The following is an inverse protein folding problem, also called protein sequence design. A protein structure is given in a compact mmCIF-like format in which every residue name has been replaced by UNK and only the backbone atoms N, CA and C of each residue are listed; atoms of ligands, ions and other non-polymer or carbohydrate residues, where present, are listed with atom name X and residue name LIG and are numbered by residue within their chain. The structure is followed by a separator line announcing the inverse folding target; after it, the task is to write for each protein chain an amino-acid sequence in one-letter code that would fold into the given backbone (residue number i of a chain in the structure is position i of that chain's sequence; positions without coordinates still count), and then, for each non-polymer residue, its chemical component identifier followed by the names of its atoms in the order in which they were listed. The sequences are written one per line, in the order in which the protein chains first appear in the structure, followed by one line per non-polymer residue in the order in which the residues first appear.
data_IF_633449882599
#
_entry.id   IF_633449882599
#
_cell.length_a   1.000
_cell.length_b   1.000
_cell.length_c   1.000
_cell.angle_alpha   90.00
_cell.angle_beta   90.00
_cell.angle_gamma   90.00
#
_symmetry.space_group_name_H-M   'P 1'
#
loop_
_entity.id
_entity.type
_entity.pdbx_description
1 polymer ?
#
# COMPACT_ATOMS: atom_id res chain seq x y z
N UNK A 1 27.36 67.08 20.17
CA UNK A 1 28.69 67.20 20.60
C UNK A 1 29.44 67.40 19.20
N UNK A 2 29.58 68.59 19.02
CA UNK A 2 30.29 68.77 17.68
C UNK A 2 31.78 69.28 17.72
N UNK A 3 33.08 68.56 16.82
CA UNK A 3 34.59 69.28 17.13
C UNK A 3 34.98 69.35 15.75
N UNK A 4 34.92 70.56 15.59
CA UNK A 4 35.42 71.08 14.14
C UNK A 4 37.37 70.82 14.66
N UNK A 5 37.93 69.94 13.59
CA UNK A 5 39.27 69.27 13.53
C UNK A 5 40.19 71.03 12.71
N UNK A 6 40.86 71.48 13.34
CA UNK A 6 41.42 72.74 12.95
C UNK A 6 41.13 73.89 13.11
N UNK A 7 40.50 74.70 13.89
CA UNK A 7 39.61 75.68 14.66
C UNK A 7 40.13 75.47 15.99
N UNK A 8 40.86 76.87 16.48
CA UNK A 8 40.38 76.82 17.82
C UNK A 8 39.85 76.56 19.04
N UNK A 9 39.96 75.66 20.10
CA UNK A 9 38.97 75.21 21.00
C UNK A 9 38.32 76.79 21.42
N UNK A 10 39.09 77.54 21.48
CA UNK A 10 38.62 79.50 22.23
C UNK A 10 37.18 79.51 21.21
N UNK A 11 37.41 79.71 19.92
CA UNK A 11 36.84 79.88 18.80
C UNK A 11 35.75 79.03 18.84
N UNK A 12 35.88 77.64 18.65
CA UNK A 12 34.80 76.79 19.16
C UNK A 12 33.56 77.13 20.21
N UNK A 13 33.96 77.51 21.76
CA UNK A 13 32.97 77.90 22.90
C UNK A 13 32.73 79.34 22.65
N UNK A 14 33.11 80.00 21.49
CA UNK A 14 32.68 81.77 21.67
C UNK A 14 30.80 81.42 20.54
N UNK A 15 30.22 82.16 21.96
CA UNK A 15 28.64 82.17 20.79
C UNK A 15 28.79 83.13 20.00
N UNK A 16 29.45 84.09 19.61
CA UNK A 16 29.65 84.73 18.44
C UNK A 16 29.73 83.99 16.85
N UNK A 17 30.87 83.58 17.23
CA UNK A 17 31.05 81.97 16.01
C UNK A 17 29.78 81.14 15.63
N UNK A 18 28.93 81.12 16.56
CA UNK A 18 28.06 80.25 16.02
C UNK A 18 27.02 80.54 14.77
N UNK A 19 26.98 81.74 14.58
CA UNK A 19 26.42 82.21 13.23
C UNK A 19 27.11 82.00 11.90
N UNK A 20 28.78 81.75 11.81
CA UNK A 20 29.72 81.75 11.23
C UNK A 20 29.33 80.19 11.20
N UNK A 21 29.02 79.37 11.86
CA UNK A 21 28.86 77.75 11.47
C UNK A 21 28.06 77.38 10.70
N UNK A 22 26.58 78.16 10.99
CA UNK A 22 25.59 78.33 9.79
C UNK A 22 25.36 78.90 8.41
N UNK A 23 26.52 79.56 8.26
CA UNK A 23 26.85 80.25 6.69
C UNK A 23 27.34 78.84 6.03
N UNK A 24 27.43 78.79 4.61
CA UNK A 24 27.79 77.82 3.46
C UNK A 24 28.98 77.37 3.59
N UNK A 25 30.13 78.52 4.42
CA UNK A 25 31.46 78.11 4.31
C UNK A 25 31.86 77.48 5.36
N UNK A 26 30.70 77.53 5.97
CA UNK A 26 30.98 76.62 7.75
C UNK A 26 30.77 75.54 7.86
N UNK A 27 29.25 75.21 6.98
CA UNK A 27 28.47 73.84 6.98
C UNK A 27 29.65 72.91 6.17
N UNK A 28 30.23 73.18 5.70
CA UNK A 28 30.83 72.23 4.22
C UNK A 28 31.23 70.76 5.10
N UNK A 29 31.76 70.94 6.05
CA UNK A 29 32.07 69.61 7.47
C UNK A 29 30.95 69.31 8.47
N UNK A 30 30.21 69.60 8.23
CA UNK A 30 28.97 68.84 8.83
C UNK A 30 28.51 67.68 8.51
N UNK A 31 27.77 66.83 9.02
CA UNK A 31 27.67 65.76 8.96
C UNK A 31 26.60 65.35 7.97
N UNK A 32 26.98 64.71 6.92
CA UNK A 32 25.50 64.50 6.29
C UNK A 32 24.30 64.04 7.36
N UNK A 33 23.38 65.11 7.04
CA UNK A 33 21.80 64.94 7.66
C UNK A 33 21.49 63.22 6.83
N UNK A 34 21.22 62.55 7.91
CA UNK A 34 20.37 61.63 6.66
C UNK A 34 19.82 60.73 8.35
N UNK A 35 19.07 59.58 8.42
CA UNK A 35 18.62 58.85 9.18
C UNK A 35 19.71 57.41 9.32
N UNK A 36 20.83 57.55 10.37
CA UNK A 36 21.87 56.59 10.39
C UNK A 36 21.45 54.85 10.66
N UNK A 37 19.92 54.84 11.18
CA UNK A 37 19.40 53.63 11.49
C UNK A 37 19.25 52.98 10.35
N UNK A 38 19.29 51.73 10.84
CA UNK A 38 19.27 50.52 9.66
C UNK A 38 17.34 50.11 9.92
N UNK A 39 16.65 50.56 9.20
CA UNK A 39 15.28 49.90 9.19
C UNK A 39 14.98 48.61 8.88
N UNK A 40 14.51 48.13 9.84
CA UNK A 40 14.15 46.61 9.71
C UNK A 40 12.91 46.21 8.99
N UNK A 41 12.41 45.81 8.44
CA UNK A 41 11.00 45.14 8.07
C UNK A 41 11.15 43.53 8.25
N UNK A 42 10.11 42.53 9.23
CA UNK A 42 10.09 42.03 8.84
C UNK A 42 8.50 40.99 8.53
N UNK A 43 8.41 40.02 7.55
CA UNK A 43 7.63 38.87 7.18
C UNK A 43 7.33 37.75 8.17
N UNK A 44 6.48 37.64 8.37
CA UNK A 44 6.30 36.58 9.13
C UNK A 44 6.01 35.19 8.75
N UNK A 45 6.67 34.51 9.00
CA UNK A 45 6.99 32.98 8.26
C UNK A 45 5.36 32.39 8.92
N UNK A 46 5.22 31.11 7.64
CA UNK A 46 3.66 30.85 7.82
C UNK A 46 3.58 30.15 9.60
N UNK A 47 2.68 30.81 10.22
CA UNK A 47 2.87 29.95 11.99
C UNK A 47 2.44 28.38 12.03
N UNK A 48 2.19 28.10 10.55
CA UNK A 48 1.39 26.79 11.05
C UNK A 48 1.48 25.82 9.80
N UNK A 49 2.48 24.84 9.25
CA UNK A 49 2.40 24.02 7.79
C UNK A 49 2.49 22.68 8.68
N UNK A 50 1.67 21.46 7.75
CA UNK A 50 1.81 20.19 8.11
C UNK A 50 1.73 19.63 6.38
N UNK A 51 2.52 18.82 6.37
CA UNK A 51 2.59 17.90 4.84
C UNK A 51 2.66 16.10 5.82
N UNK A 52 1.75 15.44 4.98
CA UNK A 52 1.79 14.12 4.92
C UNK A 52 2.35 13.20 4.07
N UNK A 53 2.53 12.28 4.73
CA UNK A 53 3.15 11.19 3.99
C UNK A 53 3.15 9.50 4.25
N UNK A 54 3.23 8.72 3.52
CA UNK A 54 2.53 7.09 3.76
C UNK A 54 4.12 6.60 3.88
N UNK A 55 3.95 5.35 4.11
CA UNK A 55 5.07 4.52 4.23
C UNK A 55 4.84 2.84 4.65
N UNK A 56 4.94 2.04 3.99
CA UNK A 56 5.01 0.94 4.51
C UNK A 56 5.28 0.46 5.37
N UNK A 57 4.83 -0.44 6.89
CA UNK A 57 5.51 -1.09 7.63
C UNK A 57 6.38 -2.19 7.71
N UNK A 58 7.56 -1.90 7.95
CA UNK A 58 8.44 -2.75 7.92
C UNK A 58 8.24 -3.94 8.37
N UNK A 59 7.14 -3.93 9.43
CA UNK A 59 6.99 -5.73 9.94
C UNK A 59 5.25 -6.19 10.16
N UNK A 60 5.42 -6.07 8.36
CA UNK A 60 4.81 -6.96 7.82
C UNK A 60 4.66 -8.17 8.01
N UNK A 61 4.14 -8.85 7.94
CA UNK A 61 4.40 -10.64 8.17
C UNK A 61 4.40 -11.06 6.63
N UNK A 62 3.63 -10.59 5.58
CA UNK A 62 3.65 -10.94 4.23
C UNK A 62 4.23 -9.50 3.29
N UNK A 63 5.52 -9.72 2.94
CA UNK A 63 6.11 -8.49 2.45
C UNK A 63 5.36 -7.89 0.81
N UNK A 64 4.83 -9.54 0.29
CA UNK A 64 3.66 -9.43 -0.68
C UNK A 64 2.72 -8.43 -0.73
N UNK A 65 2.54 -8.07 0.16
CA UNK A 65 1.06 -7.58 0.56
C UNK A 65 1.38 -6.03 0.47
N UNK A 66 2.41 -5.54 0.08
CA UNK A 66 2.72 -4.23 -0.30
C UNK A 66 3.11 -4.12 -1.99
N UNK A 67 2.04 -3.46 -2.39
CA UNK A 67 1.95 -3.36 -4.52
C UNK A 67 2.61 -2.22 -4.54
N UNK A 68 2.10 -0.88 -4.38
CA UNK A 68 2.84 0.25 -4.38
C UNK A 68 2.50 1.13 -2.59
N UNK A 69 4.33 1.52 -2.73
CA UNK A 69 4.51 2.04 -1.85
C UNK A 69 5.48 3.50 -1.86
N UNK A 70 4.29 4.21 -2.38
CA UNK A 70 5.10 5.83 -2.46
C UNK A 70 4.81 6.87 -1.26
N UNK A 71 5.07 7.96 -1.38
CA UNK A 71 5.14 9.02 -0.45
C UNK A 71 3.36 9.41 0.04
N UNK A 72 2.83 9.72 -1.33
CA UNK A 72 2.02 10.39 -2.27
C UNK A 72 0.77 9.14 -1.83
N UNK A 73 0.88 7.86 -2.42
CA UNK A 73 -0.09 6.49 -2.56
C UNK A 73 0.83 5.05 -1.91
N UNK A 74 -0.54 4.80 -1.45
CA UNK A 74 -0.63 3.21 -0.80
C UNK A 74 -1.30 2.43 -1.58
N UNK A 75 -0.42 1.56 -1.72
CA UNK A 75 -1.82 0.04 -2.52
C UNK A 75 -1.14 -0.92 -2.05
N UNK A 76 -2.33 -1.60 -1.46
CA UNK A 76 -1.86 -2.61 -0.22
C UNK A 76 -3.12 -3.77 -1.06
N UNK A 77 -2.76 -4.70 -0.24
CA UNK A 77 -3.77 -5.93 0.56
C UNK A 77 -4.22 -5.43 1.92
N UNK A 78 -5.85 -6.09 1.52
CA UNK A 78 -6.14 -6.29 3.14
C UNK A 78 -5.74 -6.63 4.17
N UNK A 79 -5.43 -6.03 5.84
CA UNK A 79 -4.76 -6.64 6.62
C UNK A 79 -3.18 -5.94 6.72
N UNK A 80 -3.09 -5.45 5.94
CA UNK A 80 -1.70 -5.05 5.67
C UNK A 80 -1.47 -3.61 6.22
N UNK A 81 -0.31 -3.49 6.90
CA UNK A 81 0.11 -2.03 7.55
C UNK A 81 0.70 -1.27 7.05
N UNK A 82 0.16 -0.22 7.40
CA UNK A 82 1.14 1.30 6.87
C UNK A 82 1.64 2.21 8.05
N UNK A 83 1.88 3.12 7.54
CA UNK A 83 2.50 4.02 8.99
C UNK A 83 2.09 5.90 8.16
N UNK A 84 1.44 6.14 8.67
CA UNK A 84 0.94 7.54 8.06
C UNK A 84 1.83 8.26 9.04
N UNK A 85 2.53 9.34 8.15
CA UNK A 85 3.55 10.21 8.88
C UNK A 85 3.22 11.43 8.70
N UNK A 86 3.95 12.76 9.44
CA UNK A 86 3.72 14.19 9.17
C UNK A 86 5.02 14.79 9.77
N UNK A 87 5.20 15.55 9.00
CA UNK A 87 5.70 16.93 9.26
C UNK A 87 5.24 17.87 9.62
N UNK A 88 5.20 18.39 10.99
CA UNK A 88 4.44 19.88 11.22
C UNK A 88 5.42 21.19 11.56
N UNK A 89 5.43 21.99 11.32
CA UNK A 89 6.02 23.20 11.45
C UNK A 89 4.89 23.97 12.23
N UNK A 90 5.44 24.25 13.41
CA UNK A 90 4.44 25.57 13.87
C UNK A 90 4.63 26.13 15.20
N UNK A 91 4.90 27.10 15.21
CA UNK A 91 5.06 28.66 16.11
C UNK A 91 4.23 28.77 17.49
N UNK A 92 2.90 28.21 17.28
CA UNK A 92 2.00 28.10 18.28
C UNK A 92 1.25 26.82 18.74
N UNK A 93 0.64 27.14 19.85
CA UNK A 93 0.68 25.23 20.43
C UNK A 93 -0.68 25.03 19.67
N UNK A 94 -0.90 23.93 19.12
CA UNK A 94 -1.85 22.99 18.40
C UNK A 94 -3.10 22.86 19.64
N UNK A 95 -4.36 23.07 19.39
CA UNK A 95 -5.14 22.75 19.88
C UNK A 95 -6.11 21.91 19.44
N UNK A 96 -6.06 22.12 18.17
CA UNK A 96 -7.48 20.50 17.38
C UNK A 96 -6.00 20.10 15.98
N UNK A 97 -6.68 18.60 15.79
CA UNK A 97 -6.00 17.80 14.97
C UNK A 97 -6.92 16.80 14.95
N UNK A 98 -7.56 16.67 13.26
CA UNK A 98 -8.33 16.03 13.10
C UNK A 98 -7.93 15.09 11.48
N UNK A 99 -8.34 13.94 11.68
CA UNK A 99 -8.50 13.49 10.25
C UNK A 99 -9.83 13.89 9.33
N UNK A 100 -9.18 13.44 7.47
CA UNK A 100 -10.98 13.48 6.81
C UNK A 100 -10.40 12.49 5.79
N UNK A 101 -10.84 11.67 6.23
CA UNK A 101 -10.78 10.41 4.98
C UNK A 101 -12.26 10.44 4.20
N UNK A 102 -12.21 10.97 2.89
CA UNK A 102 -13.15 10.87 2.27
C UNK A 102 -12.85 9.62 0.89
N UNK A 103 -13.92 8.61 1.05
CA UNK A 103 -14.69 7.71 -0.25
C UNK A 103 -15.51 7.66 -0.55
N UNK A 104 -15.61 7.58 -2.23
CA UNK A 104 -16.56 7.99 -3.13
C UNK A 104 -17.57 6.86 -2.91
N UNK A 105 -17.25 5.99 -2.07
CA UNK A 105 -18.44 5.22 -2.29
C UNK A 105 -19.00 5.10 -0.40
N UNK A 106 -18.84 6.06 0.31
CA UNK A 106 -19.27 6.46 1.31
C UNK A 106 -18.25 5.03 2.89
N UNK A 107 -17.74 4.49 2.57
CA UNK A 107 -17.41 3.73 3.28
C UNK A 107 -15.76 4.55 4.66
N UNK A 108 -16.60 3.89 5.67
CA UNK A 108 -15.34 4.26 7.01
C UNK A 108 -14.11 4.01 6.74
N UNK A 109 -13.36 4.92 6.76
CA UNK A 109 -11.59 4.64 7.05
C UNK A 109 -11.93 4.28 8.77
N UNK A 110 -11.03 3.69 9.37
CA UNK A 110 -10.73 3.93 10.73
C UNK A 110 -9.60 4.54 11.08
N UNK A 111 -9.38 5.68 11.28
CA UNK A 111 -8.11 6.37 11.21
C UNK A 111 -7.52 6.18 12.77
N UNK A 112 -6.19 6.19 12.99
CA UNK A 112 -5.60 6.01 14.28
C UNK A 112 -5.98 7.16 14.83
N UNK A 113 -5.98 7.11 16.32
CA UNK A 113 -6.45 8.64 17.42
C UNK A 113 -5.24 9.48 17.46
N UNK A 114 -5.67 10.60 17.06
CA UNK A 114 -4.55 11.83 16.60
C UNK A 114 -4.82 12.63 18.04
N UNK A 115 -4.17 13.15 18.92
CA UNK A 115 -4.13 13.76 20.27
C UNK A 115 -3.21 15.42 19.90
N UNK A 116 -3.75 16.20 19.80
CA UNK A 116 -3.27 17.54 20.07
C UNK A 116 -2.04 17.66 20.29
N UNK A 117 -2.32 17.52 21.66
CA UNK A 117 -1.10 17.47 22.91
C UNK A 117 -0.05 16.74 22.66
N UNK A 118 -0.25 15.35 21.43
CA UNK A 118 1.05 14.78 21.54
C UNK A 118 1.75 15.39 20.12
N UNK A 119 1.02 16.08 19.49
CA UNK A 119 1.99 16.32 18.59
C UNK A 119 3.34 17.26 18.89
N UNK A 120 4.58 17.11 18.09
CA UNK A 120 5.43 17.85 18.28
C UNK A 120 5.92 18.45 16.94
N UNK A 121 7.33 19.16 16.70
CA UNK A 121 7.17 20.32 15.68
C UNK A 121 8.54 19.17 15.03
N UNK A 122 8.53 19.19 13.82
CA UNK A 122 9.62 18.58 12.71
C UNK A 122 8.58 16.87 12.32
N UNK A 123 9.26 15.66 12.20
CA UNK A 123 9.05 14.43 11.64
C UNK A 123 8.51 13.40 12.68
N UNK A 124 8.35 13.58 14.11
CA UNK A 124 8.58 12.31 15.01
C UNK A 124 6.90 12.07 14.92
N UNK A 125 6.17 12.54 13.92
CA UNK A 125 4.54 12.40 14.11
C UNK A 125 4.44 11.13 13.32
N UNK A 126 4.09 10.10 13.88
CA UNK A 126 3.66 8.81 13.04
C UNK A 126 2.43 8.11 13.67
N UNK A 127 1.97 7.41 12.47
CA UNK A 127 0.44 6.56 13.44
C UNK A 127 0.41 5.94 12.56
N UNK A 128 0.08 4.39 12.87
CA UNK A 128 0.29 3.12 12.45
C UNK A 128 -1.68 2.55 12.04
N UNK A 129 -1.76 2.33 10.71
CA UNK A 129 -2.97 2.29 10.19
C UNK A 129 -2.78 0.58 9.35
N UNK A 130 -3.95 0.04 9.73
CA UNK A 130 -4.02 -1.62 9.49
C UNK A 130 -5.06 -1.40 7.88
N UNK A 131 -5.11 -1.52 6.78
CA UNK A 131 -5.45 -1.45 5.47
C UNK A 131 -6.94 -2.50 6.08
N UNK A 132 -8.52 -1.69 5.28
CA UNK A 132 -9.39 -2.73 6.05
C UNK A 132 -9.56 -3.54 4.87
N UNK A 133 -10.48 -4.32 5.06
CA UNK A 133 -11.20 -5.47 4.27
C UNK A 133 -11.92 -4.94 2.81
N UNK A 134 -11.02 -5.56 1.75
CA UNK A 134 -11.91 -5.37 0.46
C UNK A 134 -12.99 -5.61 0.07
N UNK A 135 -13.40 -4.88 -0.59
CA UNK A 135 -14.74 -5.38 -1.21
C UNK A 135 -15.11 -5.21 -2.50
N UNK A 136 -15.74 -6.38 -2.69
CA UNK A 136 -15.96 -6.59 -4.29
C UNK A 136 -17.15 -5.81 -4.86
N UNK A 137 -17.46 -5.59 -6.37
CA UNK A 137 -18.18 -4.93 -6.92
C UNK A 137 -18.05 -5.26 -8.31
N UNK A 138 -19.56 -5.01 -9.02
CA UNK A 138 -19.53 -5.69 -10.42
C UNK A 138 -18.54 -4.98 -11.48
N UNK A 139 -18.57 -3.78 -11.03
CA UNK A 139 -17.85 -2.96 -12.45
C UNK A 139 -16.15 -2.56 -11.54
N UNK A 140 -15.06 -2.65 -11.71
CA UNK A 140 -13.83 -1.95 -11.55
C UNK A 140 -13.93 -0.63 -11.01
N UNK A 141 -14.66 0.32 -11.88
CA UNK A 141 -14.64 1.64 -11.49
C UNK A 141 -15.79 1.61 -9.75
N UNK A 142 -16.62 0.48 -9.91
CA UNK A 142 -16.96 0.29 -8.44
C UNK A 142 -16.36 -0.07 -7.04
N UNK A 143 -15.84 -1.24 -7.75
CA UNK A 143 -13.99 -1.56 -6.60
C UNK A 143 -13.24 -0.45 -6.55
N UNK A 144 -12.81 0.04 -7.52
CA UNK A 144 -11.97 1.39 -6.64
C UNK A 144 -12.36 2.19 -6.08
N UNK A 145 -13.70 2.72 -6.63
CA UNK A 145 -14.65 4.21 -5.59
C UNK A 145 -14.99 3.45 -3.88
N UNK A 146 -15.13 1.79 -3.88
CA UNK A 146 -15.28 1.37 -2.36
C UNK A 146 -14.08 0.91 -1.48
N UNK A 147 -12.80 0.75 -2.55
CA UNK A 147 -11.33 0.43 -1.66
C UNK A 147 -10.60 1.51 -1.82
N UNK A 148 -10.86 2.81 -2.40
CA UNK A 148 -9.86 3.60 -2.11
C UNK A 148 -10.76 5.18 -1.38
N UNK A 149 -9.41 5.67 -0.65
CA UNK A 149 -9.13 6.75 0.49
C UNK A 149 -8.86 7.63 0.07
N UNK A 150 -8.87 8.96 -0.12
CA UNK A 150 -8.30 10.09 0.11
C UNK A 150 -8.25 11.13 1.57
N UNK A 151 -7.17 10.80 2.30
CA UNK A 151 -6.56 10.99 3.46
C UNK A 151 -6.00 12.25 3.36
N UNK A 152 -6.49 13.44 4.56
CA UNK A 152 -5.55 14.51 5.03
C UNK A 152 -5.74 14.85 6.14
N UNK A 153 -4.85 15.62 7.05
CA UNK A 153 -5.26 16.46 7.96
C UNK A 153 -5.51 17.33 8.24
N UNK A 154 -6.28 18.23 9.13
CA UNK A 154 -6.60 19.48 9.46
C UNK A 154 -5.80 19.58 10.98
N UNK A 155 -4.85 20.95 10.95
CA UNK A 155 -4.42 21.51 12.38
C UNK A 155 -5.29 22.46 13.00
N UNK A 156 -5.46 22.94 13.90
CA UNK A 156 -5.93 24.46 14.37
C UNK A 156 -4.70 24.51 15.54
N UNK A 157 -4.32 25.81 15.46
CA UNK A 157 -3.53 26.32 16.42
C UNK A 157 -4.36 27.64 17.20
N UNK A 158 -3.61 27.25 18.89
CA UNK A 158 -4.50 28.43 19.76
C UNK A 158 -4.84 30.25 19.11
N UNK A 159 -4.37 30.23 18.07
CA UNK A 159 -4.52 31.73 17.46
C UNK A 159 -5.84 31.45 16.53
N UNK A 160 -5.70 30.70 15.94
CA UNK A 160 -6.87 30.58 15.58
C UNK A 160 -6.47 30.08 14.21
N UNK A 161 -4.99 30.05 13.70
CA UNK A 161 -4.60 29.63 12.30
C UNK A 161 -5.05 27.94 12.03
N UNK A 162 -6.15 28.12 10.90
CA UNK A 162 -6.12 26.68 10.73
C UNK A 162 -5.19 26.49 9.13
N UNK A 163 -4.83 24.92 9.33
CA UNK A 163 -3.94 24.17 7.89
C UNK A 163 -4.45 22.63 7.60
N UNK A 164 -4.77 22.58 6.61
CA UNK A 164 -4.78 21.42 6.35
C UNK A 164 -3.89 20.67 5.27
N UNK A 165 -3.16 19.50 5.74
CA UNK A 165 -2.27 19.31 5.06
C UNK A 165 -2.51 18.44 3.01
N UNK A 166 -2.00 18.43 2.44
CA UNK A 166 -2.02 17.53 1.50
C UNK A 166 -2.64 16.58 1.60
N UNK A 167 -3.13 15.65 0.64
CA UNK A 167 -4.23 14.74 0.56
C UNK A 167 -2.82 13.44 0.28
N UNK A 168 -2.91 12.29 0.80
CA UNK A 168 -2.47 11.09 0.03
C UNK A 168 -3.64 10.02 0.02
N UNK A 169 -3.03 9.08 -1.18
CA UNK A 169 -4.30 8.22 -1.30
C UNK A 169 -3.75 6.88 -0.39
N UNK A 170 -5.17 5.93 -0.22
CA UNK A 170 -4.53 4.79 0.20
C UNK A 170 -5.79 3.90 -0.58
N UNK A 171 -5.40 2.64 -1.56
CA UNK A 171 -6.07 1.79 -1.90
C UNK A 171 -5.68 0.63 -1.67
N UNK A 172 -7.08 -0.30 -1.32
CA UNK A 172 -6.94 -1.59 -0.86
C UNK A 172 -7.41 -2.61 -2.40
N UNK A 173 -6.31 -3.31 -2.23
CA UNK A 173 -6.62 -4.31 -3.53
C UNK A 173 -7.13 -5.99 -2.90
N UNK A 174 -7.66 -6.50 -4.01
CA UNK A 174 -7.79 -8.32 -3.73
C UNK A 174 -6.63 -8.66 -4.21
N UNK A 175 -6.07 -9.57 -3.40
CA UNK A 175 -5.04 -10.80 -4.12
C UNK A 175 -5.36 -12.05 -3.05
N UNK A 176 -5.79 -12.89 -3.88
CA UNK A 176 -5.73 -14.44 -3.60
C UNK A 176 -5.22 -15.59 -4.54
N UNK A 177 -4.55 -15.99 -3.56
CA UNK A 177 -3.38 -16.94 -4.09
C UNK A 177 -4.45 -18.01 -4.53
N UNK A 178 -4.58 -18.91 -5.37
CA UNK A 178 -5.36 -19.97 -5.52
C UNK A 178 -4.29 -20.80 -5.75
N UNK A 179 -3.98 -21.89 -5.12
CA UNK A 179 -3.16 -23.03 -5.62
C UNK A 179 -3.86 -24.19 -5.33
N UNK A 180 -3.64 -25.25 -6.61
CA UNK A 180 -4.26 -26.61 -6.47
C UNK A 180 -2.83 -27.48 -5.91
N UNK A 181 -3.31 -28.00 -4.59
CA UNK A 181 -2.50 -29.26 -4.22
C UNK A 181 -2.93 -30.57 -4.79
N UNK A 182 -1.67 -31.19 -5.72
CA UNK A 182 -1.99 -32.89 -5.68
C UNK A 182 -1.53 -33.70 -4.81
N UNK A 183 -2.64 -34.02 -4.22
CA UNK A 183 -2.75 -35.03 -2.85
C UNK A 183 -2.55 -36.17 -3.79
N UNK A 184 -1.32 -36.78 -3.24
CA UNK A 184 -0.97 -38.44 -3.58
C UNK A 184 -2.11 -39.46 -2.11
N UNK A 185 -3.38 -40.13 -3.32
CA UNK A 185 -4.04 -41.06 -2.09
C UNK A 185 -3.17 -42.31 -1.47
N UNK A 186 -1.72 -42.20 -1.94
CA UNK A 186 -1.03 -43.42 -1.16
C UNK A 186 -0.71 -42.25 0.39
N UNK A 187 -0.12 -41.38 -0.14
CA UNK A 187 0.42 -40.76 1.66
C UNK A 187 -0.97 -40.53 2.41
N UNK A 188 -1.22 -40.97 3.82
CA UNK A 188 -2.00 -41.06 4.73
C UNK A 188 -1.48 -39.06 5.76
N UNK A 189 -0.54 -38.45 5.06
CA UNK A 189 0.07 -37.60 5.83
C UNK A 189 -0.28 -36.34 4.86
N UNK A 190 -1.31 -35.88 4.70
CA UNK A 190 -1.53 -34.68 3.56
C UNK A 190 -0.99 -32.87 3.93
N UNK A 191 -0.49 -33.25 5.34
CA UNK A 191 0.61 -31.80 5.56
C UNK A 191 1.52 -31.34 4.46
N UNK A 192 2.06 -32.60 3.72
CA UNK A 192 3.01 -32.31 2.59
C UNK A 192 2.49 -32.16 1.41
N UNK A 193 2.65 -31.11 0.91
CA UNK A 193 1.96 -30.50 -0.37
C UNK A 193 3.29 -31.36 -1.27
N UNK A 194 2.43 -32.61 -1.66
CA UNK A 194 3.40 -33.12 -3.00
C UNK A 194 2.83 -32.39 -4.35
N UNK A 195 3.18 -32.54 -5.46
CA UNK A 195 3.87 -31.71 -6.79
C UNK A 195 3.75 -33.02 -7.69
N UNK A 196 3.72 -34.43 -7.36
CA UNK A 196 3.89 -35.44 -8.17
C UNK A 196 2.70 -36.42 -7.81
N UNK A 197 1.55 -36.50 -8.86
CA UNK A 197 0.81 -37.82 -8.23
C UNK A 197 0.89 -38.78 -9.66
N UNK A 198 0.45 -40.28 -9.50
CA UNK A 198 -0.13 -41.00 -10.53
C UNK A 198 -0.62 -42.10 -10.61
N UNK A 199 -1.91 -42.39 -11.21
CA UNK A 199 -2.67 -43.28 -11.37
C UNK A 199 -2.50 -44.15 -12.72
N UNK A 200 -3.30 -45.47 -12.51
CA UNK A 200 -3.61 -46.26 -13.40
C UNK A 200 -4.07 -45.24 -14.45
N UNK A 201 -4.22 -45.43 -16.08
CA UNK A 201 -4.72 -45.05 -17.41
C UNK A 201 -5.87 -44.98 -17.63
N UNK A 202 -6.75 -46.24 -16.64
CA UNK A 202 -7.72 -47.08 -17.01
C UNK A 202 -9.31 -46.63 -17.37
N UNK A 203 -9.19 -45.52 -16.48
CA UNK A 203 -10.15 -44.68 -16.74
C UNK A 203 -11.54 -45.33 -15.16
N UNK A 204 -10.89 -46.06 -14.25
CA UNK A 204 -11.54 -46.30 -13.27
C UNK A 204 -10.73 -45.47 -12.18
N UNK A 205 -9.26 -45.81 -12.04
CA UNK A 205 -8.53 -44.88 -11.78
C UNK A 205 -8.09 -43.60 -11.74
N UNK A 206 -7.99 -42.90 -10.46
CA UNK A 206 -7.51 -40.94 -10.67
C UNK A 206 -7.19 -40.73 -9.92
N UNK A 207 -6.14 -39.52 -10.28
CA UNK A 207 -5.91 -38.70 -9.42
C UNK A 207 -6.11 -37.34 -8.75
N UNK A 208 -6.55 -37.89 -7.15
CA UNK A 208 -6.85 -36.61 -6.67
C UNK A 208 -6.12 -35.38 -6.53
N UNK A 209 -6.73 -34.41 -6.84
CA UNK A 209 -6.12 -32.84 -6.32
C UNK A 209 -7.47 -32.27 -5.53
N UNK A 210 -6.41 -31.64 -4.44
CA UNK A 210 -7.06 -30.88 -3.11
C UNK A 210 -7.09 -29.09 -3.94
N UNK A 211 -8.38 -28.90 -3.72
CA UNK A 211 -8.60 -26.97 -3.86
C UNK A 211 -8.44 -26.69 -3.07
N UNK A 212 -6.59 -26.27 -2.55
CA UNK A 212 -6.91 -25.20 -1.67
C UNK A 212 -7.35 -23.52 -2.32
N UNK A 213 -8.19 -22.96 -1.51
CA UNK A 213 -8.46 -21.46 -2.06
C UNK A 213 -8.07 -21.23 -0.64
N UNK A 214 -6.42 -20.28 -0.86
CA UNK A 214 -6.53 -19.19 0.35
C UNK A 214 -6.51 -17.83 -0.35
N UNK A 215 -6.60 -16.63 0.71
CA UNK A 215 -6.27 -15.18 0.43
C UNK A 215 -4.58 -15.48 0.44
N UNK A 216 -4.22 -14.03 0.49
CA UNK A 216 -2.76 -14.20 -0.13
C UNK A 216 -1.90 -14.38 1.03
N UNK A 217 -2.40 -14.12 2.23
CA UNK A 217 -1.98 -14.72 3.40
C UNK A 217 -1.99 -15.89 3.94
N UNK A 218 -2.80 -17.22 3.07
CA UNK A 218 -2.74 -18.12 3.31
C UNK A 218 -3.69 -18.72 4.70
N UNK A 219 -5.25 -17.79 4.42
CA UNK A 219 -6.36 -18.15 5.39
C UNK A 219 -6.94 -18.65 4.21
N UNK A 220 -7.57 -19.87 4.86
CA UNK A 220 -9.11 -20.66 3.61
C UNK A 220 -10.43 -19.85 4.18
N UNK A 221 -10.38 -19.05 4.89
CA UNK A 221 -11.75 -18.14 5.28
C UNK A 221 -12.19 -17.13 5.41
N UNK A 222 -12.94 -16.38 4.91
CA UNK A 222 -13.01 -14.90 4.66
C UNK A 222 -13.28 -14.51 6.25
N UNK A 223 -13.06 -12.72 6.44
CA UNK A 223 -13.05 -11.95 7.36
C UNK A 223 -14.42 -12.59 8.73
N UNK A 224 -15.09 -13.23 8.48
CA UNK A 224 -16.22 -13.57 8.81
C UNK A 224 -16.21 -15.31 9.16
N UNK A 225 -15.13 -15.53 8.83
CA UNK A 225 -14.87 -17.02 9.76
C UNK A 225 -15.77 -18.07 8.22
N UNK A 226 -16.47 -17.51 7.57
CA UNK A 226 -16.55 -18.41 6.43
C UNK A 226 -15.61 -18.49 5.61
N UNK A 227 -15.65 -19.54 4.98
CA UNK A 227 -14.77 -20.88 3.71
C UNK A 227 -14.78 -19.96 2.11
N UNK A 228 -13.95 -20.08 1.90
CA UNK A 228 -13.94 -19.07 0.35
C UNK A 228 -14.06 -19.94 0.02
N UNK A 229 -15.35 -20.15 -0.49
CA UNK A 229 -16.14 -20.81 -1.74
C UNK A 229 -15.74 -21.11 -3.29
N UNK A 230 -15.08 -22.23 -3.78
CA UNK A 230 -15.68 -22.62 -5.34
C UNK A 230 -16.81 -21.92 -6.18
N UNK A 231 -17.52 -20.98 -6.35
CA UNK A 231 -18.44 -20.82 -7.31
C UNK A 231 -18.99 -20.73 -8.87
N UNK A 232 -17.46 -20.23 -8.90
CA UNK A 232 -16.82 -20.19 -11.09
C UNK A 232 -15.70 -20.50 -10.83
N UNK A 233 -14.66 -21.39 -10.27
CA UNK A 233 -13.67 -21.79 -11.27
C UNK A 233 -13.80 -22.96 -12.27
N UNK A 234 -13.88 -23.25 -13.86
CA UNK A 234 -13.14 -24.59 -14.04
C UNK A 234 -11.56 -24.38 -14.35
N UNK A 235 -11.14 -25.63 -13.95
CA UNK A 235 -9.83 -25.93 -13.86
C UNK A 235 -9.57 -26.19 -15.63
N UNK A 236 -8.28 -25.55 -15.55
CA UNK A 236 -7.65 -25.63 -16.87
C UNK A 236 -6.31 -26.15 -16.73
N UNK A 237 -6.39 -27.77 -17.42
CA UNK A 237 -5.12 -28.55 -17.76
C UNK A 237 -3.96 -28.19 -18.55
N UNK A 238 -3.22 -27.93 -18.32
CA UNK A 238 -2.06 -27.95 -19.45
C UNK A 238 -1.36 -28.94 -18.95
N UNK A 239 -0.26 -29.34 -20.37
CA UNK A 239 0.84 -30.53 -20.34
C UNK A 239 2.07 -29.51 -19.94
N UNK A 240 3.28 -30.43 -20.10
CA UNK A 240 4.85 -30.21 -19.54
C UNK A 240 5.31 -29.51 -20.55
N UNK A 241 4.56 -28.90 -21.33
CA UNK A 241 5.19 -28.06 -22.74
C UNK A 241 3.76 -26.74 -22.32
N UNK A 242 3.61 -26.22 -21.41
CA UNK A 242 2.04 -25.43 -21.26
C UNK A 242 1.35 -25.35 -22.37
N UNK A 243 1.17 -26.61 -23.25
CA UNK A 243 -0.19 -26.73 -24.27
C UNK A 243 -1.61 -27.63 -23.12
N UNK A 244 -2.14 -26.36 -23.66
CA UNK A 244 -3.64 -26.83 -23.00
C UNK A 244 -4.26 -27.41 -23.49
N UNK A 245 -4.42 -28.46 -22.35
CA UNK A 245 -4.94 -30.10 -22.42
C UNK A 245 -6.78 -29.93 -22.35
N UNK A 246 -7.52 -30.42 -23.54
CA UNK A 246 -8.95 -30.97 -22.83
C UNK A 246 -9.22 -31.23 -21.73
N UNK A 247 -10.26 -30.85 -20.60
CA UNK A 247 -11.05 -31.95 -20.09
C UNK A 247 -12.33 -32.04 -20.46
N UNK A 248 -12.49 -33.50 -20.96
CA UNK A 248 -13.84 -34.14 -20.97
C UNK A 248 -14.70 -33.92 -19.71
N UNK A 249 -16.02 -33.62 -20.00
CA UNK A 249 -17.32 -33.52 -18.69
C UNK A 249 -17.75 -35.22 -18.65
N UNK A 250 -17.35 -36.07 -19.66
CA UNK A 250 -18.21 -36.99 -19.58
C UNK A 250 -17.01 -38.42 -19.43
N UNK A 251 -17.20 -39.72 -18.98
CA UNK A 251 -16.42 -40.60 -18.52
C UNK A 251 -15.79 -40.70 -20.29
N UNK A 252 -14.91 -41.28 -19.90
CA UNK A 252 -14.20 -41.85 -21.73
C UNK A 252 -13.70 -43.27 -21.76
N UNK A 253 -13.89 -43.94 -22.85
CA UNK A 253 -13.41 -45.14 -22.78
C UNK A 253 -11.53 -45.41 -23.45
N UNK A 254 -11.74 -46.34 -23.80
CA UNK A 254 -10.14 -46.78 -24.66
C UNK A 254 -10.48 -46.42 -25.80
N UNK A 255 -11.71 -46.63 -26.58
CA UNK A 255 -11.52 -46.65 -27.30
C UNK A 255 -11.64 -44.93 -27.93
N UNK A 256 -11.98 -43.75 -27.05
CA UNK A 256 -11.71 -42.90 -27.21
C UNK A 256 -10.94 -42.15 -25.97
N UNK A 257 -9.72 -41.96 -26.13
CA UNK A 257 -8.98 -41.44 -24.59
C UNK A 257 -9.05 -40.38 -24.55
N UNK A 258 -9.22 -40.02 -23.33
CA UNK A 258 -9.40 -38.78 -23.17
C UNK A 258 -9.10 -38.94 -20.89
N UNK A 259 -8.66 -37.34 -21.02
CA UNK A 259 -8.89 -37.04 -19.33
C UNK A 259 -10.05 -36.19 -19.44
N UNK A 260 -10.58 -36.89 -18.13
CA UNK A 260 -11.91 -36.41 -17.62
C UNK A 260 -12.21 -36.23 -16.17
N UNK A 261 -12.71 -35.76 -15.36
CA UNK A 261 -13.16 -35.25 -13.85
C UNK A 261 -13.93 -36.36 -13.60
N UNK A 262 -13.17 -37.44 -13.19
CA UNK A 262 -14.43 -38.52 -12.47
C UNK A 262 -15.51 -38.32 -11.44
N UNK A 263 -15.01 -37.30 -10.11
CA UNK A 263 -15.85 -36.69 -9.44
C UNK A 263 -15.13 -35.16 -8.73
N UNK A 264 -16.14 -34.78 -8.06
CA UNK A 264 -16.00 -33.41 -7.40
C UNK A 264 -16.41 -33.52 -6.34
N UNK A 265 -15.99 -33.44 -5.26
CA UNK A 265 -16.60 -33.59 -3.66
C UNK A 265 -16.30 -32.19 -3.49
N UNK A 266 -17.57 -31.11 -3.29
CA UNK A 266 -17.90 -30.10 -2.72
C UNK A 266 -17.88 -29.71 -0.87
N UNK A 267 -17.78 -30.69 -0.24
CA UNK A 267 -17.45 -30.70 0.72
C UNK A 267 -16.59 -31.18 1.10
N UNK A 268 -15.29 -32.04 0.43
CA UNK A 268 -14.05 -31.93 0.64
C UNK A 268 -12.95 -30.83 0.51
N UNK A 269 -13.70 -30.44 -1.02
CA UNK A 269 -12.82 -29.35 -1.33
C UNK A 269 -11.87 -29.98 -2.98
N UNK A 270 -12.18 -31.30 -3.24
CA UNK A 270 -11.49 -32.22 -3.73
C UNK A 270 -12.16 -32.48 -4.98
N UNK A 271 -11.26 -32.51 -5.95
CA UNK A 271 -11.62 -32.81 -7.27
C UNK A 271 -10.86 -34.04 -7.98
N UNK A 272 -11.18 -35.22 -8.51
CA UNK A 272 -10.38 -36.67 -8.89
C UNK A 272 -10.65 -36.30 -10.87
N UNK A 273 -9.30 -36.17 -11.22
CA UNK A 273 -8.76 -36.79 -12.23
C UNK A 273 -8.60 -38.56 -12.70
N UNK A 274 -9.52 -38.55 -14.02
CA UNK A 274 -9.17 -39.80 -14.67
C UNK A 274 -8.37 -39.80 -15.85
N UNK A 275 -8.03 -40.75 -16.20
CA UNK A 275 -7.39 -40.87 -17.74
C UNK A 275 -7.48 -42.18 -18.28
N UNK A 276 -7.93 -42.61 -19.68
CA UNK A 276 -7.80 -43.42 -20.43
C UNK A 276 -6.32 -43.50 -21.74
N UNK A 277 -6.02 -41.94 -21.57
CA UNK A 277 -4.80 -41.71 -22.66
C UNK A 277 -3.99 -42.54 -22.07
N UNK A 278 -3.14 -43.08 -22.66
CA UNK A 278 -1.99 -44.17 -22.90
C UNK A 278 -0.67 -43.13 -22.69
N UNK A 279 0.12 -42.61 -21.87
CA UNK A 279 1.74 -41.79 -22.38
C UNK A 279 2.51 -42.85 -21.85
N UNK A 280 3.66 -42.53 -22.52
CA UNK A 280 4.95 -43.48 -23.23
C UNK A 280 5.73 -43.75 -21.78
N UNK A 281 5.68 -44.84 -21.05
CA UNK A 281 7.47 -45.54 -20.02
C UNK A 281 8.42 -45.52 -20.66
N UNK A 282 9.48 -44.54 -20.82
CA UNK A 282 11.33 -44.88 -21.26
C UNK A 282 11.53 -46.00 -20.36
N UNK A 283 11.28 -47.19 -20.54
CA UNK A 283 12.83 -47.85 -20.21
C UNK A 283 12.02 -49.26 -19.35
N UNK A 284 11.63 -50.47 -20.30
CA UNK A 284 12.20 -51.60 -20.24
C UNK A 284 11.51 -52.74 -18.69
N UNK A 285 10.48 -52.78 -18.68
CA UNK A 285 9.82 -53.99 -18.08
C UNK A 285 7.94 -53.74 -18.21
N UNK A 286 7.35 -54.51 -18.69
CA UNK A 286 5.71 -54.86 -18.33
C UNK A 286 5.58 -54.01 -17.49
N UNK A 287 4.85 -52.74 -17.66
CA UNK A 287 4.70 -51.88 -16.05
C UNK A 287 3.40 -51.52 -16.75
N UNK A 288 2.30 -51.85 -16.11
CA UNK A 288 0.81 -51.09 -16.47
C UNK A 288 0.72 -49.79 -17.22
N UNK A 289 -0.27 -49.32 -17.73
CA UNK A 289 -0.03 -47.85 -18.10
C UNK A 289 -0.44 -46.91 -16.70
N UNK A 290 0.28 -46.03 -16.46
CA UNK A 290 0.02 -45.31 -15.32
C UNK A 290 0.43 -44.09 -15.88
N UNK A 291 -0.85 -42.82 -15.74
CA UNK A 291 -0.81 -41.32 -15.81
C UNK A 291 -0.18 -40.87 -14.78
N UNK A 292 0.82 -40.24 -15.25
CA UNK A 292 2.29 -39.32 -13.65
C UNK A 292 1.59 -37.84 -13.91
N UNK A 293 0.27 -37.27 -12.96
CA UNK A 293 0.04 -35.68 -13.43
C UNK A 293 1.55 -34.99 -12.19
N UNK A 294 2.18 -34.54 -13.07
CA UNK A 294 3.88 -33.24 -12.51
C UNK A 294 2.70 -31.88 -12.29
N UNK A 295 2.55 -31.52 -11.55
CA UNK A 295 2.06 -29.96 -11.38
C UNK A 295 2.77 -28.98 -11.44
N UNK A 296 2.60 -28.37 -12.79
CA UNK A 296 3.47 -27.01 -13.11
C UNK A 296 2.32 -26.60 -13.91
N UNK A 297 1.46 -25.91 -12.66
CA UNK A 297 0.17 -25.78 -13.19
C UNK A 297 0.05 -24.18 -12.31
N UNK A 298 0.69 -23.07 -13.02
CA UNK A 298 -0.24 -21.88 -12.29
C UNK A 298 -1.50 -21.68 -13.14
N UNK A 299 -2.43 -21.60 -12.01
CA UNK A 299 -3.81 -21.28 -12.63
C UNK A 299 -3.57 -19.68 -12.24
N UNK A 300 -3.69 -18.64 -13.68
CA UNK A 300 -4.07 -17.21 -13.75
C UNK A 300 -5.19 -17.01 -12.89
N UNK A 301 -5.58 -15.73 -11.79
CA UNK A 301 -6.20 -15.46 -11.26
C UNK A 301 -7.80 -15.31 -12.65
N UNK A 302 -8.66 -15.73 -11.86
CA UNK A 302 -9.72 -15.56 -13.01
C UNK A 302 -10.18 -13.51 -12.30
N UNK A 303 -9.72 -13.18 -13.24
CA UNK A 303 -10.20 -11.83 -13.19
C UNK A 303 -12.37 -11.53 -13.52
N UNK A 304 -12.61 -11.68 -12.71
CA UNK A 304 -14.01 -11.59 -13.09
C UNK A 304 -14.07 -10.64 -11.61
#
# INVERSE_FOLDING_TARGET
MNYQIGTPLAAQLDPENVKIQHSLMGSRTDFVDRNNFIILEYREKDPLDVTLWLKADATNEHPECVIEDTPEAAVGLEKCKWTVNALINHHYKIISASWQAKNNAARTLVMPVVKANALTEGNNNSWNLVLPAWVNADTEEQRTALNTWKVRMTLEDEKGNKQNSGVVEITVQQDRKIELIVDNIADTDRSDHSHEASALADGEDGVVMDLLITDSFGDSTDRNGNELVDDAMTPVLYDSNDKKVTLAQTPCTTETPCVFIASRDKEAGTVTLSSTLPELSAGRRKQTPMATVTTLMSLLSATT
#
